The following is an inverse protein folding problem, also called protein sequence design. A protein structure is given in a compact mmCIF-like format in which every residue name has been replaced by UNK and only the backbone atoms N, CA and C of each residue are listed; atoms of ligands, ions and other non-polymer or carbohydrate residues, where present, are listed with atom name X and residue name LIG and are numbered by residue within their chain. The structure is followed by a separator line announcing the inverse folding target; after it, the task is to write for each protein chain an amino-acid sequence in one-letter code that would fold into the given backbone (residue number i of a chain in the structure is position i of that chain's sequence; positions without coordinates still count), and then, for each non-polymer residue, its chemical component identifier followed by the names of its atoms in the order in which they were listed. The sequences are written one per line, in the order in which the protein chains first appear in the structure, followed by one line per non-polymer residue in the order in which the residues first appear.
data_IF_653496933366
#
_entry.id   IF_653496933366
#
_cell.length_a   1.000
_cell.length_b   1.000
_cell.length_c   1.000
_cell.angle_alpha   90.00
_cell.angle_beta   90.00
_cell.angle_gamma   90.00
#
_symmetry.space_group_name_H-M   'P 1'
#
loop_
_entity.id
_entity.type
_entity.pdbx_description
1 polymer ?
#
# COMPACT_ATOMS: atom_id res chain seq x y z
N UNK A 1 -11.42 -7.09 -7.53
CA UNK A 1 -10.28 -6.13 -7.65
C UNK A 1 -10.46 -6.20 -9.99
N UNK A 2 -11.58 -7.75 -9.96
CA UNK A 2 -11.01 -8.09 -11.67
C UNK A 2 -11.39 -6.93 -12.59
N UNK A 3 -12.17 -5.63 -12.66
CA UNK A 3 -12.73 -4.62 -12.81
C UNK A 3 -11.83 -3.46 -13.36
N UNK A 4 -10.65 -3.63 -11.90
CA UNK A 4 -9.96 -2.40 -11.82
C UNK A 4 -8.58 -2.30 -12.41
N UNK A 5 -8.68 -1.43 -13.33
CA UNK A 5 -7.38 -1.40 -14.43
C UNK A 5 -6.42 -0.36 -14.12
N UNK A 6 -6.76 -0.08 -12.79
CA UNK A 6 -5.29 1.23 -12.52
C UNK A 6 -4.26 1.00 -11.66
N UNK A 7 -2.90 1.24 -11.67
CA UNK A 7 -2.31 0.88 -10.57
C UNK A 7 -2.84 0.61 -9.13
N UNK A 8 -2.21 0.11 -8.64
CA UNK A 8 -2.31 -0.24 -7.04
C UNK A 8 -1.33 -0.11 -6.38
N UNK A 9 -1.38 0.74 -5.15
CA UNK A 9 -0.49 0.76 -3.99
C UNK A 9 -1.32 0.62 -2.58
N UNK A 10 -0.74 -0.78 -2.31
CA UNK A 10 -1.49 -1.43 -0.62
C UNK A 10 -0.38 -0.68 0.16
N UNK A 11 -0.56 0.23 0.74
CA UNK A 11 0.03 0.67 2.37
C UNK A 11 -0.10 0.30 3.74
N UNK A 12 0.21 -0.75 4.10
CA UNK A 12 -0.30 -1.28 5.48
C UNK A 12 1.14 -1.42 6.28
N UNK A 13 0.91 -1.10 7.89
CA UNK A 13 1.40 -1.91 8.72
C UNK A 13 1.60 -2.71 9.10
N UNK A 14 3.10 -3.29 9.92
CA UNK A 14 2.86 -4.51 10.87
C UNK A 14 2.67 -4.01 12.34
N UNK A 15 2.78 -2.45 12.71
CA UNK A 15 1.86 -2.49 13.96
C UNK A 15 0.95 -1.90 13.99
N UNK A 16 0.21 -2.37 13.00
CA UNK A 16 -1.66 -1.99 13.30
C UNK A 16 -2.49 -2.85 13.79
N UNK A 17 -2.91 -2.55 14.83
CA UNK A 17 -3.62 -3.34 15.78
C UNK A 17 -5.21 -3.20 15.99
N UNK A 18 -5.95 -2.70 14.50
CA UNK A 18 -6.75 -2.15 14.16
C UNK A 18 -7.05 -2.99 13.03
N UNK A 19 -6.42 -3.10 11.68
CA UNK A 19 -6.58 -4.22 11.00
C UNK A 19 -5.04 -4.98 10.56
N UNK A 20 -5.50 -6.43 10.67
CA UNK A 20 -4.49 -7.46 10.91
C UNK A 20 -3.72 -7.31 9.70
N UNK A 21 -2.05 -7.01 9.91
CA UNK A 21 -1.40 -6.81 8.65
C UNK A 21 -1.49 -8.10 7.56
N UNK A 22 -1.89 -9.14 7.67
CA UNK A 22 -2.58 -10.66 6.82
C UNK A 22 -3.39 -10.32 6.14
N UNK A 23 -4.24 -9.42 6.42
CA UNK A 23 -5.06 -8.57 5.70
C UNK A 23 -4.99 -7.77 4.04
N UNK A 24 -3.82 -7.19 4.37
CA UNK A 24 -3.21 -6.39 3.50
C UNK A 24 -2.54 -7.25 2.47
N UNK A 25 -1.52 -8.30 3.05
CA UNK A 25 -1.60 -9.35 1.77
C UNK A 25 -2.18 -10.01 1.23
N UNK A 26 -3.88 -10.11 1.40
CA UNK A 26 -4.66 -10.60 1.03
C UNK A 26 -5.08 -10.25 0.18
N UNK A 27 -5.38 -8.81 0.42
CA UNK A 27 -5.77 -7.92 -0.97
C UNK A 27 -4.55 -7.74 -1.70
N UNK A 28 -3.12 -7.74 -1.40
CA UNK A 28 -2.20 -7.45 -2.25
C UNK A 28 -2.48 -8.77 -3.31
N UNK A 29 -1.97 -10.09 -2.40
CA UNK A 29 -2.25 -11.21 -3.75
C UNK A 29 -3.54 -11.41 -5.09
N UNK A 30 -4.61 -10.90 -4.32
CA UNK A 30 -5.83 -10.39 -5.47
C UNK A 30 -5.78 -9.30 -6.00
N UNK A 31 -5.03 -8.30 -5.98
CA UNK A 31 -4.95 -7.20 -6.43
C UNK A 31 -4.39 -7.35 -7.77
N UNK A 32 -5.31 -6.76 -8.91
CA UNK A 32 -4.59 -6.46 -10.44
C UNK A 32 -3.69 -5.92 -10.34
N UNK A 33 -2.59 -6.17 -11.70
CA UNK A 33 -1.18 -5.60 -12.12
C UNK A 33 -1.62 -4.05 -12.53
N UNK A 34 -0.93 -2.93 -12.87
CA UNK A 34 0.39 -3.07 -11.84
C UNK A 34 0.45 -2.66 -10.33
N UNK A 35 0.68 -3.81 -9.38
CA UNK A 35 0.45 -3.58 -7.58
C UNK A 35 1.93 -3.18 -7.24
N UNK A 36 1.94 -2.44 -5.98
CA UNK A 36 3.07 -2.36 -5.07
C UNK A 36 2.58 -2.48 -4.07
N UNK A 37 3.41 -3.62 -2.82
CA UNK A 37 2.84 -3.24 -1.53
C UNK A 37 4.00 -2.64 -0.91
N UNK A 38 3.74 -1.72 0.21
CA UNK A 38 4.49 -1.18 1.12
C UNK A 38 4.29 -1.36 2.68
N UNK A 39 5.22 -2.27 2.82
CA UNK A 39 5.34 -2.82 4.36
C UNK A 39 6.07 -0.77 5.36
N UNK A 40 4.94 -0.93 6.28
CA UNK A 40 5.62 -0.08 7.10
C UNK A 40 5.11 -0.28 8.99
N UNK A 41 6.29 0.42 9.95
CA UNK A 41 6.19 -0.27 11.36
C UNK A 41 5.55 1.01 12.21
N UNK A 42 4.19 1.51 11.31
CA UNK A 42 4.08 2.80 12.68
C UNK A 42 2.18 2.30 12.72
N UNK A 43 2.00 2.58 13.79
CA UNK A 43 0.53 2.27 14.44
C UNK A 43 -0.52 3.09 12.98
N UNK A 44 -1.68 2.64 12.99
CA UNK A 44 -2.67 2.42 11.82
C UNK A 44 -2.65 3.72 11.18
N UNK A 45 -2.72 4.63 12.43
CA UNK A 45 -2.68 6.55 11.60
C UNK A 45 -1.86 7.07 11.50
N UNK A 46 -0.59 6.70 11.96
CA UNK A 46 0.36 7.07 11.86
C UNK A 46 1.72 7.10 10.50
N UNK A 47 1.15 6.06 9.87
CA UNK A 47 1.92 5.91 8.67
C UNK A 47 2.15 6.87 7.92
N UNK A 48 1.35 7.99 7.71
CA UNK A 48 1.23 9.14 6.81
C UNK A 48 2.24 9.80 7.15
N UNK A 49 1.93 10.17 8.82
CA UNK A 49 3.10 10.71 9.25
C UNK A 49 4.27 10.68 9.15
N UNK A 50 4.69 9.19 9.61
CA UNK A 50 5.99 9.02 9.32
C UNK A 50 6.96 8.79 7.89
N UNK A 51 5.99 8.55 6.78
CA UNK A 51 6.15 7.81 5.19
C UNK A 51 5.88 8.59 4.19
N UNK A 52 5.09 10.14 4.96
CA UNK A 52 4.32 10.72 3.75
C UNK A 52 5.18 11.05 2.27
N UNK A 53 6.50 11.25 2.44
CA UNK A 53 7.78 10.76 1.25
C UNK A 53 7.81 10.00 0.81
N UNK A 54 7.54 8.73 1.25
CA UNK A 54 8.28 7.40 0.75
C UNK A 54 6.42 6.87 0.11
N UNK A 55 5.40 7.36 0.64
CA UNK A 55 4.05 7.08 -0.34
C UNK A 55 3.87 7.71 -1.32
N UNK A 56 4.72 9.37 -1.09
CA UNK A 56 4.25 10.11 -2.50
C UNK A 56 5.40 9.71 -3.46
N UNK A 57 6.42 9.14 -3.14
CA UNK A 57 7.39 8.40 -4.20
C UNK A 57 6.53 7.46 -4.77
N UNK A 58 6.62 6.58 -3.96
CA UNK A 58 5.57 5.00 -4.69
C UNK A 58 4.74 5.63 -5.06
N UNK A 59 3.78 6.49 -5.12
CA UNK A 59 2.77 6.98 -5.72
C UNK A 59 2.97 7.75 -7.36
N UNK A 60 3.87 8.49 -7.35
CA UNK A 60 5.01 9.02 -8.46
C UNK A 60 5.37 8.13 -9.38
N UNK A 61 6.14 7.10 -8.39
CA UNK A 61 6.82 5.75 -9.42
C UNK A 61 5.25 5.13 -10.37
N UNK A 62 4.57 4.47 -9.39
CA UNK A 62 3.41 3.83 -10.09
C UNK A 62 2.63 4.46 -11.50
N UNK A 63 2.50 6.21 -11.51
CA UNK A 63 1.74 6.42 -12.02
C UNK A 63 2.42 7.35 -13.40
N UNK A 64 3.95 7.95 -12.79
CA UNK A 64 5.33 8.15 -14.06
C UNK A 64 5.88 7.33 -14.60
N UNK A 65 5.52 5.83 -14.51
CA UNK A 65 6.51 4.93 -14.75
C UNK A 65 5.92 4.41 -16.67
N UNK A 66 5.66 4.92 -17.57
CA UNK A 66 5.57 4.28 -19.11
C UNK A 66 5.84 2.91 -19.80
#
# INVERSE_FOLDING_TARGET
MKNFKKPILIVHSKEDRVVNFKLGKQIFKNANQPKEFFEIDKPHINGIRFYHNEISNKIDSLILKK
#
